data_IF_336121003669
#
_entry.id   IF_336121003669
#
_cell.length_a   1.000
_cell.length_b   1.000
_cell.length_c   1.000
_cell.angle_alpha   90.00
_cell.angle_beta   90.00
_cell.angle_gamma   90.00
#
_symmetry.space_group_name_H-M   'P 1'
#
loop_
_entity.id
_entity.type
_entity.pdbx_description
1 polymer ?
#
# COMPACT_ATOMS: atom_id res chain seq x y z
N UNK A 1 2.65 -3.94 2.16
CA UNK A 1 1.19 -4.43 2.61
C UNK A 1 1.28 -4.73 4.11
N UNK A 2 1.57 -5.18 4.71
CA UNK A 2 1.22 -5.74 6.41
C UNK A 2 1.14 -4.07 7.12
N UNK A 3 1.82 -3.17 7.02
CA UNK A 3 1.45 -1.92 7.37
C UNK A 3 0.38 -1.39 7.37
N UNK A 4 -0.37 -1.26 6.25
CA UNK A 4 -1.68 -1.12 5.34
C UNK A 4 -3.06 -1.68 6.56
N UNK A 5 -2.49 -3.59 6.55
CA UNK A 5 -3.31 -4.42 6.99
C UNK A 5 -3.43 -3.64 8.56
N UNK A 6 -2.23 -3.63 8.73
CA UNK A 6 -2.29 -2.83 11.00
C UNK A 6 -3.11 -1.40 10.86
N UNK A 7 -3.07 -0.90 10.21
CA UNK A 7 -3.98 0.32 10.32
C UNK A 7 -5.23 0.13 9.78
N UNK A 8 -6.11 -0.99 8.78
CA UNK A 8 -6.93 -1.40 8.59
C UNK A 8 -7.39 -2.32 9.92
N UNK A 9 -6.89 -2.74 10.48
CA UNK A 9 -6.90 -3.49 11.77
C UNK A 9 -7.65 -2.38 12.88
N UNK A 10 -6.86 -1.83 13.30
CA UNK A 10 -6.74 -0.38 13.82
C UNK A 10 -8.51 0.19 13.93
N UNK A 11 -8.51 0.85 12.70
CA UNK A 11 -9.38 1.66 12.27
C UNK A 11 -10.72 0.95 11.49
N UNK A 12 -10.88 -0.34 11.63
CA UNK A 12 -11.93 -1.09 10.95
C UNK A 12 -12.33 -2.10 11.99
N UNK A 13 -13.22 -2.17 12.98
CA UNK A 13 -13.59 -3.40 13.99
C UNK A 13 -14.13 -4.46 12.95
N UNK A 14 -14.99 -4.17 12.15
CA UNK A 14 -15.07 -5.40 10.91
C UNK A 14 -13.87 -6.39 10.17
N UNK A 15 -12.92 -5.62 9.64
CA UNK A 15 -11.78 -6.33 9.62
C UNK A 15 -11.21 -6.88 10.57
N UNK A 16 -10.81 -6.25 12.05
CA UNK A 16 -10.35 -6.64 12.99
C UNK A 16 -10.83 -8.02 13.06
N UNK A 17 -12.39 -8.05 13.74
CA UNK A 17 -13.01 -9.44 13.77
C UNK A 17 -12.86 -10.42 12.76
N UNK A 18 -12.95 -9.87 11.41
CA UNK A 18 -12.40 -10.96 10.49
C UNK A 18 -11.33 -11.75 10.23
N UNK A 19 -10.14 -10.61 10.81
CA UNK A 19 -8.58 -11.29 10.68
C UNK A 19 -8.56 -11.76 12.44
N UNK A 20 -9.61 -11.67 13.59
CA UNK A 20 -9.73 -12.31 14.81
C UNK A 20 -8.22 -11.63 15.53
N UNK A 21 -7.93 -10.75 15.32
CA UNK A 21 -7.33 -9.84 16.40
C UNK A 21 -7.78 -8.51 17.01
N UNK A 22 -7.82 -7.96 18.02
CA UNK A 22 -8.62 -7.04 18.53
C UNK A 22 -7.16 -5.77 18.74
N UNK A 23 -7.31 -5.13 18.24
CA UNK A 23 -6.15 -4.35 18.19
C UNK A 23 -6.06 -3.10 19.78
N UNK A 24 -5.04 -2.99 20.16
CA UNK A 24 -5.07 -2.52 21.44
C UNK A 24 -4.62 -0.94 21.16
N UNK A 25 -3.90 -0.73 20.06
CA UNK A 25 -3.90 0.96 20.06
C UNK A 25 -4.91 1.48 19.49
N UNK A 26 -5.88 2.84 20.00
CA UNK A 26 -6.56 3.30 19.83
C UNK A 26 -6.63 4.48 18.48
N UNK A 27 -7.81 4.21 17.41
CA UNK A 27 -7.57 4.43 16.24
C UNK A 27 -7.13 5.99 15.96
N UNK A 28 -7.10 6.71 16.76
CA UNK A 28 -6.99 8.66 17.17
C UNK A 28 -5.26 8.49 17.11
N UNK A 29 -4.26 7.61 17.87
CA UNK A 29 -3.15 6.81 17.81
C UNK A 29 -2.48 7.22 16.53
N UNK A 30 -3.11 7.01 15.42
CA UNK A 30 -2.87 6.46 13.74
C UNK A 30 -2.88 8.04 13.22
N UNK A 31 -1.84 8.75 13.40
CA UNK A 31 -1.86 10.11 12.89
C UNK A 31 -1.94 10.32 11.47
N UNK A 32 -0.53 9.59 10.72
CA UNK A 32 -0.68 9.36 9.79
C UNK A 32 0.12 8.27 8.81
N UNK A 33 -0.42 8.05 7.71
CA UNK A 33 0.31 6.46 7.20
C UNK A 33 1.65 6.69 6.05
N UNK A 34 2.51 6.57 5.99
CA UNK A 34 3.19 6.32 4.65
C UNK A 34 3.95 5.14 3.73
N UNK A 35 2.90 4.80 2.79
CA UNK A 35 2.92 3.56 1.83
C UNK A 35 3.69 3.91 1.07
N UNK A 36 4.67 3.15 0.65
CA UNK A 36 5.58 3.09 -0.69
C UNK A 36 5.55 1.82 -1.19
N UNK A 37 5.40 2.09 -2.98
CA UNK A 37 5.27 0.57 -3.18
C UNK A 37 4.74 -0.75 -3.11
N UNK A 38 3.88 -0.56 -2.12
CA UNK A 38 2.96 -2.02 -1.69
C UNK A 38 2.20 -2.87 -2.29
N UNK A 39 1.82 -3.66 -2.22
CA UNK A 39 1.28 -4.44 -2.69
C UNK A 39 -0.45 -4.53 -1.81
N UNK A 40 -1.49 -3.95 -2.44
CA UNK A 40 -2.45 -3.98 -1.64
C UNK A 40 -3.92 -4.70 -1.87
N UNK A 41 -4.05 -5.29 -3.61
CA UNK A 41 -4.96 -6.33 -3.81
C UNK A 41 -4.35 -7.39 -5.09
N UNK A 42 -4.59 -8.73 -3.86
CA UNK A 42 -3.87 -9.99 -4.52
C UNK A 42 -4.88 -10.14 -6.12
N UNK A 43 -5.94 -9.58 -6.32
CA UNK A 43 -6.24 -9.78 -7.52
C UNK A 43 -6.04 -8.70 -8.93
N UNK A 44 -5.32 -7.87 -8.68
CA UNK A 44 -5.03 -6.91 -9.54
C UNK A 44 -3.79 -7.18 -10.43
N UNK A 45 -3.02 -7.76 -9.94
CA UNK A 45 -1.44 -8.47 -11.03
C UNK A 45 -1.92 -9.24 -11.84
N UNK A 46 -1.06 -8.95 -13.18
CA UNK A 46 -1.50 -9.90 -14.03
C UNK A 46 0.14 -10.92 -13.98
N UNK A 47 -0.85 -12.73 -13.37
CA UNK A 47 0.00 -13.53 -13.10
C UNK A 47 0.51 -14.46 -14.49
N UNK A 48 0.67 -14.20 -15.54
CA UNK A 48 0.82 -14.08 -16.45
C UNK A 48 2.54 -14.09 -16.97
N UNK A 49 2.90 -12.40 -16.63
CA UNK A 49 3.63 -11.70 -16.64
C UNK A 49 5.26 -12.49 -16.14
N UNK A 50 6.30 -12.43 -16.47
CA UNK A 50 7.46 -12.70 -15.88
C UNK A 50 7.25 -12.37 -14.27
N UNK A 51 7.10 -11.00 -13.72
CA UNK A 51 7.16 -10.48 -12.21
C UNK A 51 5.93 -11.61 -12.11
N UNK A 52 4.93 -11.25 -12.53
CA UNK A 52 3.50 -12.35 -11.92
C UNK A 52 3.73 -13.14 -11.75
N UNK A 53 4.40 -14.24 -12.57
CA UNK A 53 5.10 -15.85 -12.04
C UNK A 53 5.50 -15.86 -10.91
N UNK A 54 6.88 -14.73 -10.30
CA UNK A 54 7.59 -14.68 -9.43
C UNK A 54 6.48 -14.08 -8.37
N UNK A 55 5.56 -13.14 -8.46
CA UNK A 55 4.66 -13.34 -7.07
C UNK A 55 3.22 -14.29 -7.18
N UNK A 56 3.46 -14.75 -8.18
CA UNK A 56 2.56 -16.32 -7.99
C UNK A 56 3.20 -17.26 -7.10
N UNK A 57 4.44 -17.71 -7.21
CA UNK A 57 5.09 -18.22 -6.90
C UNK A 57 5.57 -18.27 -4.92
N UNK A 58 5.19 -16.78 -4.70
CA UNK A 58 5.47 -16.04 -3.62
C UNK A 58 3.98 -16.61 -2.54
N UNK A 59 3.47 -16.06 -3.16
CA UNK A 59 1.76 -16.20 -2.73
C UNK A 59 1.86 -17.73 -2.60
N UNK A 60 1.64 -18.72 -3.47
CA UNK A 60 1.81 -20.00 -3.13
C UNK A 60 2.70 -20.30 -1.93
N UNK A 61 3.97 -19.70 -1.95
CA UNK A 61 4.72 -20.35 -0.68
C UNK A 61 4.39 -19.55 0.48
N UNK A 62 3.74 -18.41 0.50
CA UNK A 62 2.94 -18.14 2.26
C UNK A 62 1.53 -19.29 1.96
N UNK A 63 0.81 -19.14 1.12
CA UNK A 63 -1.04 -19.69 1.40
C UNK A 63 -0.77 -21.53 1.25
N UNK A 64 0.39 -21.87 1.10
CA UNK A 64 0.45 -23.23 0.64
C UNK A 64 -0.07 -23.95 -0.45
N UNK A 65 -0.96 -22.93 -1.50
CA UNK A 65 -1.62 -23.15 -1.94
C UNK A 65 -1.58 -22.55 -3.63
N UNK A 66 -1.50 -23.50 -4.63
CA UNK A 66 -1.49 -22.68 -6.01
C UNK A 66 -2.81 -21.84 -6.13
N UNK A 67 -3.65 -22.13 -5.79
CA UNK A 67 -5.27 -21.50 -5.76
C UNK A 67 -5.70 -20.92 -4.87
N UNK A 68 -4.49 -18.88 -4.10
CA UNK A 68 -4.03 -18.81 -3.34
C UNK A 68 -5.37 -17.72 -3.48
N UNK A 69 -6.31 -17.21 -4.63
CA UNK A 69 -6.93 -16.07 -4.90
C UNK A 69 -8.40 -16.77 -4.59
N UNK A 70 -8.53 -17.63 -4.37
CA UNK A 70 -9.99 -18.60 -3.86
C UNK A 70 -9.54 -18.47 -2.68
N UNK A 71 -8.43 -18.75 -1.48
CA UNK A 71 -7.97 -19.11 -0.03
C UNK A 71 -8.39 -18.18 0.71
N UNK A 72 -10.14 -18.36 1.04
CA UNK A 72 -10.53 -17.74 2.15
C UNK A 72 -9.73 -17.23 3.00
N UNK A 73 -8.66 -17.72 3.49
CA UNK A 73 -7.62 -17.27 4.82
C UNK A 73 -6.34 -16.31 3.82
N UNK A 74 -6.52 -16.25 1.98
CA UNK A 74 -5.65 -14.68 1.84
C UNK A 74 -6.78 -13.48 1.63
N UNK A 75 -8.14 -13.91 1.54
CA UNK A 75 -8.99 -12.90 0.95
C UNK A 75 -8.70 -11.60 1.72
N UNK A 76 -8.95 -11.99 3.09
CA UNK A 76 -8.21 -10.76 4.13
C UNK A 76 -6.78 -9.80 3.62
N UNK A 77 -5.90 -10.49 2.74
CA UNK A 77 -4.93 -9.79 2.35
C UNK A 77 -4.83 -8.81 1.43
N UNK A 78 -6.26 -8.70 0.39
CA UNK A 78 -6.38 -7.56 -0.27
C UNK A 78 -6.58 -6.46 0.60
N UNK A 79 -6.06 -6.20 1.41
CA UNK A 79 -6.28 -4.55 2.27
C UNK A 79 -7.32 -3.92 2.01
N UNK A 80 -6.88 -3.62 0.88
CA UNK A 80 -7.83 -2.42 -0.49
C UNK A 80 -9.64 -2.77 -0.38
N UNK A 81 -9.67 -3.52 -0.12
CA UNK A 81 -10.69 -4.65 -0.05
C UNK A 81 -11.98 -3.96 1.60
N UNK A 82 -10.94 -3.30 2.47
CA UNK A 82 -11.32 -3.22 3.43
C UNK A 82 -11.23 -2.20 4.31
N UNK A 83 -10.67 -0.88 3.30
CA UNK A 83 -10.36 0.24 3.32
C UNK A 83 -11.50 0.66 3.76
N UNK A 84 -12.33 1.79 4.89
CA UNK A 84 -12.86 2.83 5.31
C UNK A 84 -12.71 3.94 5.66
N UNK A 85 -13.21 5.12 5.70
CA UNK A 85 -13.58 6.67 5.88
C UNK A 85 -12.77 6.85 7.48
N UNK A 86 -12.19 5.99 7.64
CA UNK A 86 -11.01 5.90 8.86
C UNK A 86 -10.07 5.91 8.90
N UNK A 87 -9.46 5.42 7.65
CA UNK A 87 -8.56 5.04 7.21
C UNK A 87 -7.22 6.47 8.24
N UNK A 88 -6.25 6.12 7.78
CA UNK A 88 -5.55 7.74 8.75
C UNK A 88 -4.94 8.31 7.19
N UNK A 89 -4.91 9.69 7.46
CA UNK A 89 -4.27 10.37 6.49
C UNK A 89 -3.11 9.64 5.61
N UNK A 90 -2.98 9.55 4.27
CA UNK A 90 -1.83 8.69 3.87
C UNK A 90 -1.06 9.38 2.88
N UNK A 91 -0.18 9.22 2.87
CA UNK A 91 1.32 10.14 2.00
C UNK A 91 1.57 8.77 1.02
N UNK A 92 1.27 8.26 -0.39
CA UNK A 92 1.70 6.91 -1.38
C UNK A 92 2.59 7.37 -2.14
N UNK A 93 3.72 6.95 -2.64
CA UNK A 93 4.47 6.93 -3.73
C UNK A 93 5.12 5.60 -4.11
N UNK A 94 4.83 5.30 -5.67
CA UNK A 94 6.13 4.25 -6.03
C UNK A 94 6.35 4.90 -7.76
N UNK A 95 7.34 4.57 -8.37
CA UNK A 95 8.49 4.66 -9.36
C UNK A 95 7.60 4.68 -10.55
N UNK A 96 8.03 5.04 -11.78
CA UNK A 96 6.96 4.76 -13.20
C UNK A 96 7.49 3.80 -13.68
N UNK A 97 8.41 3.15 -13.17
CA UNK A 97 8.75 1.75 -13.69
C UNK A 97 8.66 0.61 -12.74
N UNK A 98 7.72 1.34 -11.60
CA UNK A 98 8.01 -0.20 -10.56
C UNK A 98 6.53 -1.11 -10.99
N UNK A 99 6.85 -1.96 -11.08
CA UNK A 99 5.60 -3.64 -11.37
C UNK A 99 4.42 -3.58 -10.13
N UNK A 100 4.71 -2.97 -9.63
CA UNK A 100 3.79 -2.29 -8.79
C UNK A 100 2.75 -0.83 -8.25
N UNK A 101 3.39 -0.33 -9.33
CA UNK A 101 2.60 1.22 -9.29
C UNK A 101 1.28 1.79 -9.31
N UNK A 102 0.89 0.26 -10.17
CA UNK A 102 -1.10 -0.18 -10.42
C UNK A 102 -1.66 -0.54 -8.51
N UNK A 103 -0.79 -0.84 -8.00
CA UNK A 103 -1.03 -0.99 -6.78
C UNK A 103 -1.15 -0.04 -6.26
N UNK A 104 -0.22 1.01 -6.16
CA UNK A 104 -0.24 2.49 -5.26
C UNK A 104 -1.22 3.28 -6.17
N UNK A 105 -1.14 3.52 -7.12
CA UNK A 105 -2.48 4.23 -7.69
C UNK A 105 -4.06 3.53 -7.35
N UNK A 106 -4.12 2.41 -7.98
CA UNK A 106 -5.67 1.91 -7.19
C UNK A 106 -6.09 2.43 -5.72
N UNK A 107 -5.05 1.95 -4.89
CA UNK A 107 -5.18 2.34 -3.82
C UNK A 107 -5.11 4.23 -3.20
N UNK A 108 -4.37 4.94 -3.96
CA UNK A 108 -4.97 6.34 -3.62
C UNK A 108 -6.58 6.63 -3.97
N UNK A 109 -6.62 6.22 -5.64
CA UNK A 109 -8.43 6.46 -6.34
C UNK A 109 -9.40 6.18 -5.24
N UNK A 110 -8.91 4.54 -4.21
CA UNK A 110 -9.96 3.82 -3.15
C UNK A 110 -10.10 5.11 -2.05
N UNK A 111 -8.99 5.63 -1.35
CA UNK A 111 -8.98 6.03 -0.24
C UNK A 111 -9.50 7.45 -0.74
N UNK A 112 -9.32 7.99 -1.88
CA UNK A 112 -9.83 9.70 -2.13
C UNK A 112 -11.42 9.47 -1.97
N UNK A 113 -11.82 8.48 -2.99
CA UNK A 113 -13.14 7.72 -3.07
C UNK A 113 -13.89 7.79 -1.57
N UNK A 114 -13.19 7.17 -0.74
CA UNK A 114 -13.57 7.56 0.87
C UNK A 114 -13.84 8.46 1.67
N UNK A 115 -13.22 9.37 0.98
CA UNK A 115 -12.33 11.03 1.85
C UNK A 115 -11.80 11.22 2.58
N UNK A 116 -10.88 9.77 2.77
CA UNK A 116 -9.22 10.25 3.43
C UNK A 116 -8.69 10.99 2.42
N UNK A 117 -7.98 11.66 3.75
CA UNK A 117 -7.41 12.91 2.98
C UNK A 117 -5.56 11.90 2.71
N UNK A 118 -5.23 12.37 1.40
CA UNK A 118 -4.75 11.51 0.31
C UNK A 118 -3.49 12.60 -0.04
N UNK A 119 -2.17 12.59 0.06
CA UNK A 119 -1.10 12.86 -0.73
C UNK A 119 -0.27 11.69 -1.99
N UNK A 120 0.09 12.52 -3.01
CA UNK A 120 0.39 10.78 -3.57
C UNK A 120 2.07 12.01 -4.42
N UNK A 121 2.67 10.91 -4.68
CA UNK A 121 4.07 11.42 -5.19
C UNK A 121 4.28 10.33 -6.58
N UNK A 122 3.43 10.26 -7.78
CA UNK A 122 3.37 9.65 -8.94
C UNK A 122 4.24 10.14 -10.30
N UNK A 123 4.87 10.02 -10.61
CA UNK A 123 5.90 10.20 -11.70
C UNK A 123 5.01 9.75 -13.57
N UNK A 124 5.49 11.12 -14.23
CA UNK A 124 5.11 10.92 -15.21
C UNK A 124 5.68 9.76 -16.31
N UNK A 125 4.86 8.55 -17.16
CA UNK A 125 5.39 7.49 -17.55
C UNK A 125 7.06 7.82 -18.00
N UNK A 126 7.18 8.93 -18.86
CA UNK A 126 8.37 9.08 -19.45
C UNK A 126 9.20 9.91 -18.69
N UNK A 127 8.92 9.78 -17.37
CA UNK A 127 10.10 10.22 -16.57
C UNK A 127 11.63 9.47 -16.05
N UNK A 128 12.67 10.17 -16.57
CA UNK A 128 14.32 9.67 -16.53
C UNK A 128 14.25 10.47 -15.43
N UNK A 129 15.81 9.59 -15.19
CA UNK A 129 15.45 7.95 -15.03
C UNK A 129 14.69 7.02 -14.29
N UNK A 130 14.37 6.13 -14.76
CA UNK A 130 12.97 5.22 -15.08
C UNK A 130 13.42 5.01 -13.70
N UNK A 131 12.45 5.24 -12.57
CA UNK A 131 12.69 4.52 -11.25
C UNK A 131 11.27 3.30 -10.67
N UNK A 132 12.25 2.49 -10.54
CA UNK A 132 12.27 1.47 -10.47
C UNK A 132 11.34 1.44 -8.87
N UNK A 133 10.66 -0.20 -8.33
CA UNK A 133 10.46 -0.54 -7.20
C UNK A 133 12.09 0.34 -5.76
N UNK A 134 10.98 0.55 -5.00
CA UNK A 134 11.68 1.02 -3.55
C UNK A 134 12.68 2.44 -4.11
N UNK A 135 12.51 2.87 -5.23
CA UNK A 135 13.19 4.55 -5.32
C UNK A 135 13.60 5.03 -4.55
N UNK A 136 12.26 5.58 -4.02
CA UNK A 136 12.16 6.36 -2.25
C UNK A 136 13.53 6.02 -1.91
N UNK A 137 14.17 4.58 -1.37
CA UNK A 137 15.25 4.93 -0.36
C UNK A 137 16.48 4.97 -1.20
N UNK A 138 17.12 5.30 -2.45
CA UNK A 138 17.70 5.91 -3.18
C UNK A 138 18.05 7.29 -2.46
N UNK A 139 18.61 7.83 -1.53
CA UNK A 139 18.89 9.45 -0.97
C UNK A 139 20.28 9.60 -2.03
N UNK A 140 20.86 9.04 -3.05
CA UNK A 140 22.06 9.57 -3.91
C UNK A 140 21.08 10.04 -4.84
N UNK A 141 19.87 9.74 -5.24
CA UNK A 141 19.08 10.54 -6.49
C UNK A 141 18.19 11.57 -5.86
N UNK A 142 18.05 12.53 -6.61
CA UNK A 142 17.25 13.68 -6.18
C UNK A 142 15.85 13.38 -5.99
N UNK A 143 15.54 12.28 -7.10
CA UNK A 143 13.95 11.96 -6.72
C UNK A 143 13.70 10.98 -5.55
N UNK A 144 14.51 10.62 -4.95
CA UNK A 144 14.81 9.46 -3.61
C UNK A 144 14.76 10.77 -2.66
N UNK A 145 15.43 11.62 -2.82
CA UNK A 145 15.29 12.81 -1.84
C UNK A 145 14.25 13.68 -1.97
N UNK A 146 13.57 13.70 -2.66
CA UNK A 146 12.18 14.52 -3.14
C UNK A 146 11.06 13.99 -2.52
N UNK A 147 11.38 12.89 -2.20
CA UNK A 147 9.91 11.57 -1.96
C UNK A 147 10.40 11.93 -0.49
N UNK A 148 11.74 11.22 0.29
CA UNK A 148 11.64 11.52 1.75
C UNK A 148 11.26 13.09 2.16
N UNK A 149 11.59 14.65 1.42
CA UNK A 149 10.84 15.86 1.75
C UNK A 149 9.88 15.32 1.74
N UNK A 150 8.89 15.25 0.66
CA UNK A 150 7.63 14.99 0.81
C UNK A 150 6.80 14.29 1.66
N UNK A 151 7.17 13.28 2.41
CA UNK A 151 6.90 12.18 3.39
C UNK A 151 7.58 13.33 4.38
N UNK A 152 8.28 13.81 4.98
CA UNK A 152 8.39 14.66 5.91
C UNK A 152 7.51 15.97 6.31
N UNK A 153 7.40 16.70 4.81
CA UNK A 153 6.12 17.60 5.34
C UNK A 153 5.26 17.17 5.92
N UNK A 154 4.19 15.86 4.96
CA UNK A 154 3.42 15.31 4.92
C UNK A 154 3.07 14.95 6.46
N UNK A 155 4.05 14.29 7.28
CA UNK A 155 3.74 14.05 8.82
C UNK A 155 4.16 14.92 9.39
N UNK A 156 4.70 16.47 8.98
CA UNK A 156 4.75 17.67 9.48
C UNK A 156 3.21 18.34 10.06
N UNK A 157 2.42 18.17 8.62
CA UNK A 157 1.08 18.44 8.63
C UNK A 157 0.03 17.64 9.63
N UNK A 158 0.67 16.38 9.71
CA UNK A 158 -0.84 15.66 10.54
C UNK A 158 -0.10 15.05 11.57
N UNK A 159 0.88 15.76 12.19
CA UNK A 159 1.60 15.04 13.86
C UNK A 159 1.07 15.73 14.75
N UNK A 160 0.61 17.12 14.80
CA UNK A 160 0.09 18.22 15.34
C UNK A 160 -0.94 18.12 16.05
#
# INVERSE_FOLDING_TARGET
>A
QIVAQTANIITSQAYANEIGIQPTLPAASLKAMLLNCGAYDLALPDYNGKFGKLLHTVLWAYSGTPDFLNDPKLKTASVINYLTSKFPPTFITAGNADPLLAQSTELAKKLGGLGVTTSTLFYPADHQPALNHEYQFDLDNDDGKQALAQMIDFLQQHLR
#
